data_IF_537527984005
#
_entry.id   IF_537527984005
#
_cell.length_a   1.000
_cell.length_b   1.000
_cell.length_c   1.000
_cell.angle_alpha   90.00
_cell.angle_beta   90.00
_cell.angle_gamma   90.00
#
_symmetry.space_group_name_H-M   'P 1'
#
loop_
_entity.id
_entity.type
_entity.pdbx_description
1 polymer ?
#
# COMPACT_ATOMS: atom_id res chain seq x y z
N UNK A 1 -13.31 -7.14 35.17
CA UNK A 1 -12.60 -7.03 35.26
C UNK A 1 -11.43 -5.72 35.35
N UNK A 2 -11.31 -5.43 33.86
CA UNK A 2 -10.50 -4.24 33.22
C UNK A 2 -12.18 -2.56 33.65
N UNK A 3 -12.61 -3.04 33.25
CA UNK A 3 -14.33 -1.97 33.68
C UNK A 3 -14.54 -1.71 35.25
N UNK A 4 -14.01 -2.47 36.37
CA UNK A 4 -14.30 -2.41 37.33
C UNK A 4 -12.96 -1.66 37.85
N UNK A 5 -11.74 -2.24 37.47
CA UNK A 5 -10.79 -1.57 37.74
C UNK A 5 -10.51 0.11 37.37
N UNK A 6 -11.04 0.37 36.41
CA UNK A 6 -11.41 1.87 35.54
C UNK A 6 -12.68 2.35 36.51
N UNK A 7 -13.52 1.86 37.19
CA UNK A 7 -14.88 2.38 37.43
C UNK A 7 -16.04 2.97 36.46
N UNK A 8 -15.44 2.03 35.59
CA UNK A 8 -16.14 2.70 33.45
C UNK A 8 -16.99 1.87 33.50
N UNK A 9 -18.01 1.63 32.93
CA UNK A 9 -19.30 0.60 32.22
C UNK A 9 -18.33 -0.65 31.17
N UNK A 10 -18.95 -1.52 31.25
CA UNK A 10 -18.10 -2.24 30.34
C UNK A 10 -18.46 -1.43 28.75
N UNK A 11 -18.78 -0.86 28.33
CA UNK A 11 -19.13 -0.58 27.33
C UNK A 11 -18.23 0.67 27.05
N UNK A 12 -18.50 1.90 27.69
CA UNK A 12 -17.16 2.91 27.46
C UNK A 12 -15.76 1.97 27.96
N UNK A 13 -15.39 1.09 28.07
CA UNK A 13 -14.33 0.30 28.50
C UNK A 13 -13.96 -0.30 27.27
N UNK A 14 -14.80 -1.10 26.66
CA UNK A 14 -14.34 -1.34 25.51
C UNK A 14 -14.27 -0.31 24.10
N UNK A 15 -15.12 0.73 23.88
CA UNK A 15 -15.08 2.22 23.18
C UNK A 15 -14.14 2.57 23.45
N UNK A 16 -13.16 2.50 24.82
CA UNK A 16 -12.07 3.55 25.29
C UNK A 16 -10.98 2.48 24.89
N UNK A 17 -11.04 1.56 24.83
CA UNK A 17 -9.96 0.09 23.72
C UNK A 17 -9.85 0.87 22.34
N UNK A 18 -10.79 0.42 21.50
CA UNK A 18 -11.23 0.59 20.23
C UNK A 18 -10.69 2.41 20.02
N UNK A 19 -10.49 3.19 21.01
CA UNK A 19 -10.11 4.48 20.70
C UNK A 19 -8.64 4.71 20.43
N UNK A 20 -8.10 3.71 21.84
CA UNK A 20 -6.73 3.45 21.04
C UNK A 20 -6.06 2.94 20.57
N UNK A 21 -6.82 1.57 19.58
CA UNK A 21 -6.26 1.31 18.64
C UNK A 21 -6.78 2.37 17.43
N UNK A 22 -7.51 2.72 16.93
CA UNK A 22 -7.61 3.84 16.26
C UNK A 22 -6.52 5.21 16.01
N UNK A 23 -6.52 5.75 17.48
CA UNK A 23 -4.78 6.50 17.40
C UNK A 23 -3.87 5.97 17.35
N UNK A 24 -3.81 4.62 17.32
CA UNK A 24 -2.31 4.12 16.90
C UNK A 24 -2.30 3.96 15.44
N UNK A 25 -3.78 3.63 14.61
CA UNK A 25 -3.76 3.47 12.95
C UNK A 25 -3.64 4.61 12.54
N UNK A 26 -3.81 5.54 13.19
CA UNK A 26 -3.68 7.45 12.66
C UNK A 26 -2.76 7.65 12.73
N UNK A 27 -1.82 7.65 13.93
CA UNK A 27 -0.21 7.63 14.04
C UNK A 27 0.42 7.09 12.83
N UNK A 28 0.08 5.89 12.22
CA UNK A 28 0.90 5.00 11.65
C UNK A 28 0.68 6.00 10.01
N UNK A 29 -0.60 6.27 9.66
CA UNK A 29 -1.10 6.69 8.73
C UNK A 29 -0.55 8.47 8.71
N UNK A 30 0.26 8.95 9.32
CA UNK A 30 0.44 10.25 9.94
C UNK A 30 1.79 10.25 9.22
N UNK A 31 2.16 8.91 10.03
CA UNK A 31 4.17 9.24 9.54
C UNK A 31 4.14 8.97 8.07
N UNK A 32 3.61 8.42 7.36
CA UNK A 32 3.95 8.17 5.90
C UNK A 32 3.25 8.91 5.10
N UNK A 33 2.21 10.13 5.61
CA UNK A 33 1.35 11.00 4.83
C UNK A 33 1.99 12.53 5.20
N UNK A 34 1.79 12.71 6.46
CA UNK A 34 1.93 13.73 6.93
C UNK A 34 3.49 14.47 7.34
N UNK A 35 4.00 13.48 7.79
CA UNK A 35 5.40 13.77 8.02
C UNK A 35 6.12 13.97 6.79
N UNK A 36 5.44 13.40 5.06
CA UNK A 36 6.02 13.32 3.97
C UNK A 36 5.62 14.41 3.04
N UNK A 37 4.63 15.24 4.10
CA UNK A 37 4.23 16.36 3.12
C UNK A 37 3.21 16.16 2.61
N UNK A 38 1.78 15.45 2.96
CA UNK A 38 0.77 14.63 1.90
C UNK A 38 -0.15 14.98 2.72
N UNK A 39 -1.34 15.69 2.58
CA UNK A 39 -2.40 16.43 3.39
C UNK A 39 -3.46 15.00 3.50
N UNK A 40 -3.92 14.34 4.32
CA UNK A 40 -4.68 13.05 4.33
C UNK A 40 -6.29 13.38 3.41
N UNK A 41 -6.90 14.81 4.14
CA UNK A 41 -7.80 15.26 3.55
C UNK A 41 -8.19 14.79 1.81
N UNK A 42 -7.17 15.13 1.16
CA UNK A 42 -6.61 15.10 -0.50
C UNK A 42 -7.26 13.59 -0.96
N UNK A 43 -7.41 12.83 -0.14
CA UNK A 43 -6.98 11.34 -0.62
C UNK A 43 -8.61 10.59 0.01
N UNK A 44 -8.72 9.30 -0.90
CA UNK A 44 -10.01 8.15 -0.07
C UNK A 44 -9.40 7.08 1.09
N UNK A 45 -9.90 7.12 1.65
CA UNK A 45 -9.32 5.64 2.67
C UNK A 45 -10.08 4.46 1.93
N UNK A 46 -9.14 4.20 1.81
CA UNK A 46 -8.96 2.35 1.35
C UNK A 46 -8.83 1.05 2.62
N UNK A 47 -9.73 0.53 3.50
CA UNK A 47 -9.92 -0.59 4.43
C UNK A 47 -9.53 -2.06 3.68
N UNK A 48 -8.67 -2.49 4.29
CA UNK A 48 -8.76 -4.31 3.79
C UNK A 48 -8.04 -4.74 4.88
N UNK A 49 -7.90 -5.90 4.69
CA UNK A 49 -8.01 -6.85 5.79
C UNK A 49 -9.37 -6.87 6.78
N UNK A 50 -9.35 -8.37 8.09
CA UNK A 50 -10.62 -8.58 8.44
C UNK A 50 -11.35 -7.62 9.51
N UNK A 51 -10.45 -6.78 9.39
CA UNK A 51 -11.23 -5.44 10.93
C UNK A 51 -10.81 -3.96 10.49
N UNK A 52 -10.10 -4.30 9.27
CA UNK A 52 -9.95 -3.18 8.42
C UNK A 52 -10.78 -2.09 8.42
N UNK A 53 -12.14 -2.45 7.61
CA UNK A 53 -13.12 -1.64 7.55
C UNK A 53 -13.88 -1.77 8.51
N UNK A 54 -13.82 -2.30 9.53
CA UNK A 54 -14.40 -2.26 10.92
C UNK A 54 -14.11 -0.84 11.55
N UNK A 55 -12.78 -0.48 11.47
CA UNK A 55 -12.83 0.52 12.02
C UNK A 55 -12.30 2.34 11.42
N UNK A 56 -12.21 2.16 10.21
CA UNK A 56 -12.13 2.84 9.18
C UNK A 56 -12.95 4.19 9.15
N UNK A 57 -14.39 4.28 9.21
CA UNK A 57 -14.84 5.41 9.68
C UNK A 57 -14.32 6.00 10.43
N UNK A 58 -13.86 5.69 11.81
CA UNK A 58 -13.48 6.24 13.19
C UNK A 58 -11.82 7.34 12.73
N UNK A 59 -10.78 6.22 11.66
CA UNK A 59 -10.24 6.29 11.57
C UNK A 59 -9.76 7.43 10.19
N UNK A 60 -10.96 7.41 9.37
CA UNK A 60 -10.91 8.33 8.34
C UNK A 60 -11.65 10.23 8.92
N UNK A 61 -12.42 10.25 10.15
CA UNK A 61 -13.00 11.02 11.09
C UNK A 61 -11.38 11.63 11.57
N UNK A 62 -10.93 10.98 12.19
CA UNK A 62 -9.90 11.43 13.00
C UNK A 62 -8.35 12.02 12.10
N UNK A 63 -8.62 11.75 10.66
CA UNK A 63 -7.43 12.46 9.84
C UNK A 63 -8.51 13.42 9.02
N UNK A 64 -9.70 13.91 9.17
CA UNK A 64 -10.27 14.54 8.29
C UNK A 64 -10.57 14.19 6.84
N UNK A 65 -10.61 12.81 6.27
CA UNK A 65 -11.02 11.89 5.16
C UNK A 65 -12.48 11.90 5.06
N UNK A 66 -12.91 12.78 3.98
CA UNK A 66 -14.40 12.63 4.20
C UNK A 66 -14.90 11.19 3.61
N UNK A 67 -14.17 10.41 2.57
CA UNK A 67 -14.98 9.38 2.12
C UNK A 67 -13.82 8.28 1.60
N UNK A 68 -14.46 7.47 2.44
CA UNK A 68 -13.69 5.74 2.19
C UNK A 68 -14.32 4.91 0.91
N UNK A 69 -13.46 3.99 0.48
CA UNK A 69 -13.82 2.82 -0.41
C UNK A 69 -13.54 1.63 0.02
N UNK A 70 -14.46 0.45 0.66
CA UNK A 70 -14.33 -0.49 0.96
C UNK A 70 -14.21 -1.68 -0.23
N UNK A 71 -13.36 -2.52 0.24
CA UNK A 71 -13.27 -3.35 -1.86
C UNK A 71 -14.57 -4.28 -1.30
N UNK A 72 -14.73 -4.97 -2.04
CA UNK A 72 -15.72 -6.36 -2.21
C UNK A 72 -15.50 -7.17 -1.99
N UNK A 73 -14.02 -7.21 -1.59
CA UNK A 73 -13.28 -8.45 -0.63
C UNK A 73 -12.07 -7.96 0.20
N UNK A 74 -12.51 -6.95 1.35
CA UNK A 74 -11.38 -6.79 1.82
C UNK A 74 -10.10 -7.63 2.70
N UNK A 75 -10.92 -8.99 3.17
CA UNK A 75 -10.27 -9.30 4.12
C UNK A 75 -9.03 -10.46 3.17
N UNK A 76 -9.19 -10.44 1.88
CA UNK A 76 -8.28 -11.68 1.48
C UNK A 76 -7.56 -10.58 0.06
N UNK A 77 -7.55 -9.42 0.16
CA UNK A 77 -7.48 -8.00 -0.99
C UNK A 77 -5.60 -8.41 -0.72
N UNK A 78 -4.68 -8.93 -0.37
CA UNK A 78 -3.40 -8.84 0.31
C UNK A 78 -3.51 -10.19 -0.34
N UNK A 79 -4.02 -11.24 -0.31
CA UNK A 79 -3.57 -12.53 -1.32
C UNK A 79 -3.98 -12.35 -2.55
N UNK A 80 -4.81 -11.23 -3.13
CA UNK A 80 -5.56 -11.28 -4.69
C UNK A 80 -4.62 -10.50 -4.93
N UNK A 81 -3.91 -9.65 -4.28
CA UNK A 81 -2.67 -8.53 -4.67
C UNK A 81 -1.41 -9.53 -4.83
N UNK A 82 -1.02 -10.48 -3.99
CA UNK A 82 0.06 -11.53 -4.15
C UNK A 82 -0.10 -12.49 -5.33
N UNK A 83 -1.52 -12.61 -5.76
CA UNK A 83 -1.69 -13.57 -6.91
C UNK A 83 -1.37 -12.81 -8.65
N UNK A 84 -1.85 -11.26 -8.29
CA UNK A 84 -1.44 -10.76 -9.70
C UNK A 84 -0.26 -9.98 -9.11
N UNK A 85 0.80 -9.90 -8.73
CA UNK A 85 1.76 -9.24 -8.44
C UNK A 85 3.20 -9.98 -8.99
N UNK A 86 3.75 -9.07 -9.98
CA UNK A 86 4.75 -9.83 -10.47
C UNK A 86 5.93 -10.16 -9.58
N UNK A 87 6.69 -11.47 -9.97
CA UNK A 87 7.32 -12.24 -9.55
C UNK A 87 9.02 -10.72 -10.03
N UNK A 88 9.17 -10.95 -8.45
CA UNK A 88 10.84 -9.78 -8.31
C UNK A 88 11.63 -10.61 -7.10
N UNK A 89 12.87 -10.48 -7.78
CA UNK A 89 14.32 -10.99 -7.15
C UNK A 89 15.49 -10.00 -7.41
N UNK A 90 15.72 -9.70 -6.26
CA UNK A 90 16.92 -8.41 -5.65
C UNK A 90 18.24 -9.57 -6.06
N UNK A 91 19.30 -8.78 -6.59
CA UNK A 91 20.48 -9.80 -6.50
C UNK A 91 21.48 -8.13 -5.99
N UNK A 92 22.77 -8.38 -5.63
CA UNK A 92 23.44 -7.23 -4.97
C UNK A 92 24.53 -7.67 -4.92
N UNK A 93 25.39 -6.94 -5.41
CA UNK A 93 27.42 -6.97 -5.14
C UNK A 93 27.73 -5.93 -3.75
N UNK A 94 27.60 -6.06 -3.25
CA UNK A 94 28.10 -4.93 -1.93
C UNK A 94 29.65 -4.84 -2.05
N UNK A 95 30.27 -3.71 -2.84
CA UNK A 95 31.91 -3.38 -3.05
C UNK A 95 31.74 -1.72 -2.86
N UNK A 96 32.61 -1.25 -1.96
CA UNK A 96 32.82 -0.25 -2.01
C UNK A 96 33.96 0.35 -3.10
N UNK A 97 33.82 0.94 -4.07
CA UNK A 97 34.68 0.81 -5.13
C UNK A 97 34.60 2.62 -5.27
N UNK A 98 35.80 3.14 -5.38
CA UNK A 98 35.68 4.87 -5.80
C UNK A 98 35.06 4.69 -7.26
N UNK A 99 34.56 6.18 -7.59
CA UNK A 99 33.94 6.45 -8.91
C UNK A 99 34.89 7.08 -9.68
N UNK A 100 36.03 5.77 -10.19
CA UNK A 100 36.86 6.51 -10.76
C UNK A 100 37.29 5.89 -12.59
N UNK A 101 38.13 6.16 -13.67
CA UNK A 101 38.31 5.74 -14.67
C UNK A 101 38.78 4.13 -14.60
N UNK A 102 39.55 4.12 -13.48
CA UNK A 102 40.54 2.79 -13.08
C UNK A 102 39.34 1.81 -12.55
N UNK A 103 37.78 2.32 -12.36
CA UNK A 103 37.20 1.08 -11.58
C UNK A 103 36.02 0.65 -12.79
N UNK A 104 36.12 1.54 -13.91
CA UNK A 104 34.50 1.11 -14.55
C UNK A 104 34.25 -0.47 -15.28
N UNK A 105 36.25 -0.70 -16.04
CA UNK A 105 36.24 -2.71 -16.09
C UNK A 105 35.62 -3.43 -15.05
N UNK A 106 35.83 -2.80 -13.56
CA UNK A 106 35.36 -3.56 -12.58
C UNK A 106 33.75 -3.37 -12.58
N UNK A 107 33.30 -2.55 -12.76
CA UNK A 107 31.60 -1.98 -12.27
C UNK A 107 31.08 -3.18 -13.40
N UNK A 108 31.93 -2.82 -14.48
CA UNK A 108 30.92 -3.23 -15.62
C UNK A 108 31.25 -5.19 -15.47
N UNK A 109 32.16 -5.70 -15.10
CA UNK A 109 32.21 -7.22 -14.79
C UNK A 109 30.78 -7.59 -13.61
N UNK A 110 31.17 -6.75 -12.76
CA UNK A 110 29.69 -6.92 -11.28
C UNK A 110 28.70 -6.78 -11.92
N UNK A 111 28.33 -5.93 -13.15
CA UNK A 111 26.84 -5.39 -13.55
C UNK A 111 26.98 -6.53 -14.48
N UNK A 112 27.72 -7.27 -15.61
CA UNK A 112 27.74 -8.66 -16.30
C UNK A 112 27.46 -9.80 -14.96
N UNK A 113 28.15 -10.06 -14.26
CA UNK A 113 27.80 -11.03 -13.50
C UNK A 113 26.22 -10.77 -12.43
N UNK A 114 25.66 -9.85 -12.37
CA UNK A 114 23.84 -9.43 -11.68
C UNK A 114 23.27 -9.99 -13.37
N UNK A 115 23.79 -9.39 -14.17
CA UNK A 115 22.87 -9.91 -15.37
C UNK A 115 23.09 -11.16 -15.56
N UNK A 116 24.04 -11.87 -15.48
CA UNK A 116 24.15 -13.91 -15.67
C UNK A 116 22.87 -14.45 -14.18
N UNK A 117 23.24 -13.44 -13.28
CA UNK A 117 22.30 -13.54 -12.13
C UNK A 117 20.65 -14.29 -12.37
N UNK A 118 20.28 -12.64 -13.03
CA UNK A 118 19.09 -12.42 -13.16
C UNK A 118 18.42 -13.33 -14.44
N UNK A 119 19.06 -13.72 -15.44
CA UNK A 119 18.83 -14.62 -16.52
C UNK A 119 18.63 -15.72 -15.59
N UNK A 120 19.48 -16.36 -15.29
CA UNK A 120 19.62 -17.84 -14.39
C UNK A 120 18.20 -17.77 -13.76
N UNK A 121 17.70 -16.87 -12.77
CA UNK A 121 16.52 -17.06 -11.91
C UNK A 121 15.32 -17.05 -13.26
N UNK A 122 14.80 -16.15 -14.33
CA UNK A 122 14.15 -16.10 -15.04
C UNK A 122 14.19 -17.28 -15.75
N UNK A 123 15.46 -18.25 -15.89
CA UNK A 123 15.19 -19.61 -16.51
C UNK A 123 14.67 -20.72 -15.63
N UNK A 124 15.68 -20.58 -13.91
CA UNK A 124 14.39 -21.31 -13.30
C UNK A 124 13.48 -21.03 -13.14
N UNK A 125 12.73 -20.32 -13.06
CA UNK A 125 10.98 -19.58 -12.39
C UNK A 125 10.12 -20.73 -13.15
N UNK A 126 9.18 -21.64 -12.24
CA UNK A 126 8.70 -22.29 -12.72
C UNK A 126 6.87 -21.80 -12.89
N UNK A 127 6.69 -20.43 -12.81
CA UNK A 127 6.12 -19.76 -13.31
C UNK A 127 6.26 -18.89 -14.64
N UNK A 128 5.01 -19.34 -15.70
CA UNK A 128 5.36 -18.20 -16.78
C UNK A 128 4.74 -17.26 -16.67
N UNK A 129 6.22 -16.06 -17.16
CA UNK A 129 6.17 -14.94 -17.08
C UNK A 129 5.70 -14.51 -18.66
N UNK A 130 4.72 -13.75 -18.57
CA UNK A 130 4.69 -12.88 -20.02
C UNK A 130 5.74 -12.15 -20.09
N UNK A 131 6.43 -11.00 -19.61
CA UNK A 131 7.58 -10.34 -19.70
C UNK A 131 8.62 -10.71 -19.23
N UNK A 132 10.00 -10.43 -19.04
CA UNK A 132 10.91 -10.21 -18.40
C UNK A 132 11.96 -8.91 -18.49
N UNK A 133 12.24 -8.53 -17.36
CA UNK A 133 12.48 -7.21 -17.17
C UNK A 133 13.53 -6.82 -16.29
N UNK A 134 14.77 -6.64 -16.34
CA UNK A 134 15.90 -6.34 -15.62
C UNK A 134 16.41 -5.06 -15.42
N UNK A 135 16.21 -4.32 -14.43
CA UNK A 135 16.63 -2.87 -13.84
C UNK A 135 17.68 -3.01 -12.65
N UNK A 136 18.49 -2.28 -13.15
CA UNK A 136 19.94 -1.53 -12.97
C UNK A 136 19.78 -1.05 -11.75
N UNK A 137 20.73 -0.50 -11.08
CA UNK A 137 20.81 0.55 -10.08
C UNK A 137 22.06 0.25 -8.94
N UNK A 138 23.17 1.10 -9.12
CA UNK A 138 24.05 1.86 -8.62
C UNK A 138 23.89 1.99 -7.28
N UNK A 139 23.95 1.62 -6.23
CA UNK A 139 24.12 2.40 -5.05
C UNK A 139 25.06 3.44 -4.46
N UNK A 140 25.18 5.05 -4.98
CA UNK A 140 26.16 5.96 -4.71
C UNK A 140 26.19 6.61 -3.76
N UNK A 141 27.48 7.18 -3.19
CA UNK A 141 27.45 8.16 -2.32
C UNK A 141 28.68 9.66 -2.38
N UNK A 142 28.88 10.18 -2.01
CA UNK A 142 29.96 10.53 -1.65
C UNK A 142 30.92 10.21 -0.44
N UNK A 143 31.82 10.35 -0.81
CA UNK A 143 33.35 9.44 0.11
C UNK A 143 33.22 9.90 1.18
N UNK A 144 32.44 8.67 2.34
CA UNK A 144 32.98 9.38 3.51
C UNK A 144 31.17 9.78 4.37
N UNK A 145 30.25 9.72 3.76
CA UNK A 145 28.99 9.59 3.96
C UNK A 145 28.20 8.82 3.51
N UNK A 146 27.11 8.60 5.05
CA UNK A 146 26.49 7.21 5.38
C UNK A 146 25.46 6.96 4.99
N UNK A 147 24.74 7.78 4.19
CA UNK A 147 23.51 8.21 3.06
C UNK A 147 23.76 8.04 1.94
N UNK A 148 23.36 6.71 1.19
CA UNK A 148 23.52 6.20 -0.41
C UNK A 148 21.99 6.64 -1.30
N UNK A 149 22.06 7.06 -2.21
CA UNK A 149 21.46 7.42 -3.32
C UNK A 149 21.18 5.91 -4.36
N UNK A 150 20.22 5.66 -4.51
CA UNK A 150 20.15 4.74 -6.10
C UNK A 150 20.10 5.47 -7.08
N UNK A 151 21.07 5.11 -7.92
CA UNK A 151 21.31 5.42 -9.25
C UNK A 151 20.71 4.65 -10.31
N UNK A 152 19.83 4.79 -10.87
CA UNK A 152 19.13 3.73 -11.50
C UNK A 152 20.13 3.54 -13.47
N UNK A 153 20.34 2.58 -13.84
CA UNK A 153 21.38 2.75 -15.43
C UNK A 153 20.56 2.16 -16.20
N UNK A 154 20.09 2.44 -17.42
CA UNK A 154 20.06 2.09 -18.81
C UNK A 154 20.93 0.49 -18.84
N UNK A 155 20.26 0.15 -20.42
CA UNK A 155 20.95 -0.84 -20.87
C UNK A 155 22.44 -0.74 -21.27
N UNK A 156 22.47 0.17 -22.07
CA UNK A 156 23.78 1.10 -22.76
C UNK A 156 25.05 1.24 -21.61
N UNK A 157 24.50 1.77 -20.52
CA UNK A 157 25.55 1.58 -19.50
C UNK A 157 25.95 0.71 -17.96
N UNK A 158 24.93 -0.56 -18.53
CA UNK A 158 25.00 -1.73 -18.00
C UNK A 158 26.06 -2.18 -19.02
N UNK A 159 26.19 -2.14 -20.05
CA UNK A 159 27.09 -2.99 -21.17
C UNK A 159 28.39 -2.06 -20.68
N UNK A 160 28.59 -1.28 -21.06
CA UNK A 160 29.42 -0.13 -21.00
C UNK A 160 29.14 0.94 -20.31
N UNK A 161 29.50 1.11 -18.84
CA UNK A 161 29.80 1.80 -17.97
C UNK A 161 30.67 3.10 -18.50
N UNK A 162 30.24 4.78 -18.24
CA UNK A 162 30.76 5.62 -18.66
C UNK A 162 31.01 6.41 -17.21
N UNK A 163 32.20 6.45 -16.45
CA UNK A 163 32.69 7.73 -15.83
C UNK A 163 31.68 8.48 -15.56
N UNK A 164 31.87 9.37 -17.17
CA UNK A 164 31.50 11.01 -17.01
C UNK A 164 29.42 10.99 -16.66
N UNK A 165 29.27 9.42 -17.20
CA UNK A 165 27.19 9.79 -17.62
C UNK A 165 27.49 9.11 -15.77
N UNK A 166 27.92 8.53 -15.12
CA UNK A 166 27.67 7.87 -13.88
C UNK A 166 27.76 9.07 -13.20
N UNK A 167 28.51 9.60 -13.16
CA UNK A 167 28.92 11.12 -12.47
C UNK A 167 27.31 11.69 -12.19
N UNK A 168 27.18 12.08 -13.71
CA UNK A 168 25.84 13.32 -13.64
C UNK A 168 25.00 12.79 -13.61
N UNK A 169 24.38 11.45 -13.51
CA UNK A 169 23.51 10.51 -13.32
C UNK A 169 23.52 10.63 -11.59
N UNK A 170 24.80 10.50 -10.71
CA UNK A 170 25.06 10.89 -9.38
C UNK A 170 24.29 12.08 -8.79
N UNK A 171 24.78 12.88 -9.38
CA UNK A 171 24.85 15.00 -8.99
C UNK A 171 23.29 15.21 -9.42
N UNK A 172 22.69 14.41 -10.11
CA UNK A 172 21.08 15.11 -10.65
C UNK A 172 20.37 14.05 -9.38
N UNK A 173 20.67 13.07 -8.97
CA UNK A 173 20.08 12.47 -8.13
C UNK A 173 20.06 12.87 -6.62
N UNK A 174 21.36 13.57 -6.73
CA UNK A 174 21.67 14.25 -5.16
C UNK A 174 21.09 15.47 -4.89
N UNK A 175 20.81 16.11 -6.65
CA UNK A 175 20.34 17.47 -6.75
C UNK A 175 18.70 17.15 -6.52
N UNK A 176 18.43 16.37 -6.75
CA UNK A 176 17.19 16.23 -6.44
C UNK A 176 16.29 15.95 -4.80
N UNK A 177 17.51 14.94 -4.44
CA UNK A 177 16.82 14.68 -3.25
C UNK A 177 17.14 15.70 -2.05
N UNK A 178 18.12 16.31 -1.83
CA UNK A 178 19.12 17.52 -1.29
C UNK A 178 18.97 19.22 -1.60
N UNK A 179 18.72 19.09 -3.07
CA UNK A 179 19.00 20.37 -3.79
C UNK A 179 20.03 20.64 -3.69
N UNK A 180 20.98 19.87 -3.68
CA UNK A 180 22.50 20.56 -4.08
C UNK A 180 23.07 19.26 -4.84
N UNK A 181 24.20 19.77 -5.25
CA UNK A 181 25.62 19.02 -5.51
C UNK A 181 26.46 19.43 -5.21
N UNK A 182 28.30 18.67 -5.42
CA UNK A 182 29.56 19.33 -5.23
C UNK A 182 29.78 18.55 -6.57
N UNK A 183 30.95 19.24 -7.47
CA UNK A 183 31.62 17.93 -8.45
C UNK A 183 32.80 17.94 -7.99
N UNK A 184 33.15 18.36 -7.36
CA UNK A 184 34.67 18.15 -6.91
C UNK A 184 34.79 17.54 -5.67
N UNK A 185 33.85 16.92 -4.76
CA UNK A 185 34.18 15.70 -3.91
C UNK A 185 33.86 14.60 -4.90
N UNK A 186 35.20 13.24 -4.06
CA UNK A 186 35.14 12.30 -4.86
C UNK A 186 33.83 11.55 -4.31
N UNK A 187 33.32 10.77 -4.86
CA UNK A 187 32.24 9.65 -4.71
C UNK A 187 33.06 8.33 -5.12
N UNK A 188 31.81 7.39 -4.76
CA UNK A 188 31.91 5.97 -4.39
C UNK A 188 30.65 4.92 -4.83
N UNK A 189 30.77 4.09 -5.38
CA UNK A 189 30.10 2.84 -5.43
C UNK A 189 29.79 2.06 -3.92
N UNK A 190 28.69 1.82 -3.79
CA UNK A 190 28.62 0.78 -2.13
C UNK A 190 28.11 -0.51 -3.00
N UNK A 191 26.84 -0.49 -3.54
CA UNK A 191 26.46 -1.99 -4.33
C UNK A 191 26.23 -1.46 -5.36
N UNK A 192 26.07 -2.81 -5.84
CA UNK A 192 25.69 -2.76 -7.73
C UNK A 192 24.22 -3.78 -7.60
N UNK A 193 23.40 -3.18 -8.17
CA UNK A 193 21.87 -4.07 -7.84
C UNK A 193 21.41 -4.32 -9.40
N UNK A 194 20.43 -5.67 -9.08
CA UNK A 194 19.83 -5.95 -10.73
C UNK A 194 18.60 -6.09 -9.63
N UNK A 195 17.32 -5.31 -10.23
CA UNK A 195 16.29 -6.32 -9.42
C UNK A 195 15.61 -7.16 -11.14
N UNK A 196 15.59 -8.15 -11.08
CA UNK A 196 14.75 -9.19 -11.71
C UNK A 196 13.19 -9.43 -11.69
N UNK A 197 12.72 -8.64 -12.81
CA UNK A 197 11.20 -8.26 -12.78
C UNK A 197 10.05 -9.57 -13.85
N UNK A 198 10.06 -10.51 -13.17
CA UNK A 198 8.89 -11.58 -14.43
C UNK A 198 7.80 -10.96 -14.03
N UNK A 199 6.74 -10.51 -15.27
CA UNK A 199 5.81 -10.11 -15.44
C UNK A 199 4.77 -10.89 -15.55
N UNK A 200 3.85 -11.21 -14.57
CA UNK A 200 3.00 -12.30 -14.83
C UNK A 200 1.49 -11.56 -15.70
N UNK A 201 1.14 -13.09 -16.35
CA UNK A 201 0.34 -12.36 -17.37
C UNK A 201 -1.06 -12.16 -16.52
N UNK A 202 -1.29 -11.32 -16.64
CA UNK A 202 -2.65 -10.62 -16.22
C UNK A 202 -3.81 -11.59 -16.14
N UNK A 203 -4.01 -12.43 -15.02
CA UNK A 203 -5.32 -13.17 -15.62
C UNK A 203 -6.38 -12.45 -15.95
N UNK A 204 -6.25 -12.96 -17.28
CA UNK A 204 -7.61 -12.06 -18.00
C UNK A 204 -8.75 -12.29 -17.61
N UNK A 205 -9.08 -10.80 -17.31
CA UNK A 205 -10.07 -10.34 -16.41
C UNK A 205 -10.95 -11.54 -15.86
N UNK A 206 -10.50 -12.30 -14.48
CA UNK A 206 -10.97 -13.27 -13.67
C UNK A 206 -12.12 -12.46 -13.32
N UNK A 207 -13.06 -11.99 -14.39
CA UNK A 207 -14.45 -11.68 -14.40
C UNK A 207 -14.73 -11.68 -12.60
N UNK A 208 -14.90 -10.59 -12.41
CA UNK A 208 -15.68 -10.24 -11.39
C UNK A 208 -17.05 -10.54 -11.96
N UNK A 209 -17.69 -11.68 -11.61
CA UNK A 209 -19.11 -12.19 -11.43
C UNK A 209 -19.61 -10.92 -12.17
N UNK A 210 -19.97 -10.25 -13.10
CA UNK A 210 -21.14 -9.36 -13.75
C UNK A 210 -22.25 -9.56 -13.26
N UNK A 211 -22.83 -10.18 -11.71
CA UNK A 211 -24.35 -10.64 -11.38
C UNK A 211 -25.26 -9.53 -12.24
N UNK A 212 -25.51 -9.56 -13.02
CA UNK A 212 -26.72 -8.51 -13.11
C UNK A 212 -27.05 -7.55 -12.41
N UNK A 213 -27.13 -6.28 -12.79
CA UNK A 213 -28.02 -5.83 -11.91
C UNK A 213 -29.64 -5.24 -11.61
N UNK A 214 -30.31 -6.22 -11.91
CA UNK A 214 -31.49 -6.45 -11.04
C UNK A 214 -31.68 -7.17 -10.34
N UNK A 215 -30.98 -6.65 -9.16
CA UNK A 215 -31.61 -7.16 -7.66
C UNK A 215 -32.59 -6.18 -7.43
N UNK A 216 -33.76 -6.63 -6.59
CA UNK A 216 -34.57 -5.85 -5.76
C UNK A 216 -33.00 -5.34 -4.59
N UNK A 217 -33.49 -4.26 -4.19
CA UNK A 217 -32.80 -3.62 -2.92
C UNK A 217 -32.35 -4.68 -1.75
N UNK A 218 -32.03 -5.33 -1.03
CA UNK A 218 -32.04 -5.62 -0.11
C UNK A 218 -32.32 -5.40 0.93
N UNK A 219 -33.30 -5.76 1.88
CA UNK A 219 -33.50 -5.42 3.33
C UNK A 219 -32.36 -6.21 3.94
N UNK A 220 -32.44 -5.30 5.57
CA UNK A 220 -31.82 -6.09 7.01
C UNK A 220 -32.22 -7.53 6.96
N UNK A 221 -30.87 -8.06 7.49
CA UNK A 221 -31.25 -9.25 8.31
C UNK A 221 -32.18 -8.88 9.75
N UNK A 222 -31.53 -8.43 10.08
CA UNK A 222 -32.05 -8.36 11.57
C UNK A 222 -31.48 -7.48 12.16
N UNK A 223 -32.13 -6.58 13.64
CA UNK A 223 -31.30 -5.32 14.30
C UNK A 223 -30.64 -6.01 15.31
N UNK A 224 -29.63 -5.51 15.76
CA UNK A 224 -28.56 -5.50 16.95
C UNK A 224 -28.62 -4.20 17.69
N UNK A 225 -28.43 -3.98 19.04
CA UNK A 225 -28.33 -2.76 19.78
C UNK A 225 -26.25 -2.48 19.18
N UNK A 226 -25.90 -1.71 18.71
CA UNK A 226 -24.70 -1.10 18.67
C UNK A 226 -24.27 0.02 19.26
N UNK A 227 -23.41 0.19 20.15
CA UNK A 227 -22.40 1.29 20.61
C UNK A 227 -21.70 2.45 19.93
N UNK A 228 -21.78 3.66 19.67
CA UNK A 228 -20.69 4.02 18.57
C UNK A 228 -20.36 4.98 19.35
N UNK A 229 -20.61 5.71 20.56
CA UNK A 229 -20.25 6.14 21.46
C UNK A 229 -19.47 5.72 23.00
N UNK A 230 -20.42 4.75 23.15
CA UNK A 230 -19.99 3.68 24.26
C UNK A 230 -20.70 4.31 25.24
N UNK A 231 -22.14 5.21 25.24
CA UNK A 231 -22.81 5.45 26.33
C UNK A 231 -24.02 4.87 25.54
N UNK A 232 -24.82 5.17 24.46
CA UNK A 232 -25.87 4.52 24.13
C UNK A 232 -26.05 3.75 22.87
N UNK A 233 -26.85 2.33 23.41
CA UNK A 233 -27.14 1.39 21.62
C UNK A 233 -28.04 1.93 21.86
N UNK A 234 -27.77 1.86 20.01
CA UNK A 234 -28.44 2.37 18.80
C UNK A 234 -29.30 0.95 18.33
N UNK A 235 -30.31 1.04 18.32
CA UNK A 235 -31.11 -0.07 17.22
C UNK A 235 -30.39 -0.45 15.54
N UNK A 236 -29.65 -1.42 15.44
CA UNK A 236 -28.82 -1.02 14.36
C UNK A 236 -28.87 -1.96 13.02
N UNK A 237 -29.30 -1.96 12.37
CA UNK A 237 -29.78 -2.96 11.07
C UNK A 237 -28.69 -3.55 10.76
N UNK A 238 -28.33 -4.83 10.68
CA UNK A 238 -26.96 -5.55 9.81
C UNK A 238 -27.88 -6.26 8.57
N UNK A 239 -27.06 -5.67 7.65
CA UNK A 239 -27.11 -6.33 6.36
C UNK A 239 -25.80 -7.28 5.50
N UNK A 240 -26.19 -8.77 4.78
CA UNK A 240 -25.69 -9.62 4.41
C UNK A 240 -24.95 -8.81 2.87
N UNK A 241 -23.67 -8.78 2.91
CA UNK A 241 -23.03 -7.74 1.92
C UNK A 241 -23.03 -8.46 0.41
N UNK A 242 -23.15 -9.64 0.80
CA UNK A 242 -23.28 -10.34 -0.34
C UNK A 242 -24.70 -10.83 -1.29
N UNK A 243 -25.70 -9.78 -0.32
CA UNK A 243 -27.20 -9.54 -1.22
C UNK A 243 -27.57 -7.91 -1.59
N UNK A 244 -25.99 -7.04 -1.17
CA UNK A 244 -26.30 -5.85 -1.68
C UNK A 244 -25.96 -5.59 -3.12
N UNK A 245 -26.80 -5.14 -3.99
CA UNK A 245 -26.63 -5.12 -5.36
C UNK A 245 -26.30 -3.91 -5.93
N UNK A 246 -25.63 -3.60 -6.68
CA UNK A 246 -24.59 -3.18 -7.44
C UNK A 246 -25.78 -1.28 -7.49
N UNK A 247 -25.40 -0.08 -6.83
CA UNK A 247 -26.50 1.09 -6.82
C UNK A 247 -27.14 1.29 -5.67
N UNK A 248 -27.12 -0.14 -5.13
CA UNK A 248 -28.11 0.18 -3.59
C UNK A 248 -27.44 1.13 -2.52
N UNK A 249 -28.20 2.03 -1.84
CA UNK A 249 -27.93 2.65 -1.39
C UNK A 249 -28.36 2.97 0.54
N UNK A 250 -27.60 3.37 1.57
CA UNK A 250 -27.53 2.55 3.23
C UNK A 250 -27.18 3.74 3.12
N UNK A 251 -28.09 4.37 4.61
CA UNK A 251 -27.52 5.34 4.96
C UNK A 251 -27.63 4.94 6.88
N UNK A 252 -26.37 5.33 7.53
CA UNK A 252 -26.03 5.02 8.64
C UNK A 252 -26.54 5.41 10.11
N UNK A 253 -27.39 4.47 10.64
CA UNK A 253 -26.27 3.46 11.55
C UNK A 253 -26.80 2.82 10.84
N UNK A 254 -25.30 1.37 10.19
CA UNK A 254 -25.87 0.12 9.74
C UNK A 254 -24.38 -0.97 9.70
N UNK A 255 -25.13 -2.18 10.17
CA UNK A 255 -23.59 -2.64 10.12
C UNK A 255 -24.10 -3.90 8.51
N UNK A 256 -22.77 -3.61 8.04
CA UNK A 256 -22.64 -4.67 7.10
C UNK A 256 -21.58 -5.62 6.80
N UNK A 257 -22.21 -7.17 7.28
CA UNK A 257 -21.43 -8.08 7.59
C UNK A 257 -21.46 -9.17 6.04
N UNK A 258 -19.81 -9.82 6.08
CA UNK A 258 -19.66 -10.28 4.95
C UNK A 258 -18.78 -11.56 5.73
N UNK A 259 -18.40 -12.63 4.67
CA UNK A 259 -17.82 -13.56 5.34
C UNK A 259 -16.06 -13.09 6.11
N UNK A 260 -15.43 -12.51 5.74
CA UNK A 260 -13.89 -12.26 5.59
C UNK A 260 -14.11 -10.67 6.53
N UNK A 261 -14.91 -10.03 6.50
CA UNK A 261 -15.14 -8.14 7.09
C UNK A 261 -16.21 -7.95 7.72
N UNK A 262 -15.84 -7.09 8.17
CA UNK A 262 -17.29 -5.88 8.74
C UNK A 262 -17.19 -4.53 8.72
N UNK A 263 -17.89 -4.04 8.34
CA UNK A 263 -18.23 -2.14 7.78
C UNK A 263 -19.08 -2.00 8.55
N UNK A 264 -18.64 -0.75 9.43
CA UNK A 264 -19.59 -0.01 9.92
C UNK A 264 -19.82 1.35 9.61
N UNK A 265 -21.31 1.81 9.18
CA UNK A 265 -21.72 3.03 9.13
C UNK A 265 -21.97 3.88 10.29
N UNK A 266 -21.71 4.75 10.53
CA UNK A 266 -22.13 5.45 11.84
C UNK A 266 -23.48 6.55 11.39
N UNK A 267 -24.02 6.87 12.36
CA UNK A 267 -24.87 7.59 12.29
C UNK A 267 -24.61 8.86 11.07
N UNK A 268 -25.84 9.19 10.33
CA UNK A 268 -25.22 10.41 9.34
C UNK A 268 -24.17 9.44 8.05
N UNK A 269 -23.82 8.51 8.14
CA UNK A 269 -23.11 8.22 6.91
C UNK A 269 -24.06 7.47 6.05
N UNK A 270 -23.11 8.33 4.52
CA UNK A 270 -24.32 7.84 3.56
C UNK A 270 -23.02 6.62 2.89
N UNK A 271 -23.96 5.86 2.24
CA UNK A 271 -23.27 4.33 1.31
C UNK A 271 -23.71 4.09 0.09
N UNK A 272 -23.41 3.86 -0.87
CA UNK A 272 -23.73 3.15 -2.03
C UNK A 272 -22.54 2.12 -2.67
N UNK A 273 -23.62 1.29 -3.07
CA UNK A 273 -22.56 -0.05 -4.01
C UNK A 273 -22.55 0.19 -5.22
N UNK A 274 -20.79 0.25 -5.36
CA UNK A 274 -20.68 0.70 -7.11
C UNK A 274 -20.56 -0.69 -7.94
N UNK A 275 -20.57 -0.14 -9.31
CA UNK A 275 -20.52 -0.97 -10.66
C UNK A 275 -19.85 -2.28 -10.18
N UNK A 276 -18.65 -2.49 -9.35
CA UNK A 276 -17.45 -2.94 -8.90
C UNK A 276 -18.06 -4.32 -7.68
N UNK A 277 -19.23 -3.54 -7.30
CA UNK A 277 -18.97 -4.05 -5.68
C UNK A 277 -18.64 -3.05 -4.63
N UNK A 278 -17.57 -2.50 -4.59
CA UNK A 278 -17.37 -2.04 -3.31
C UNK A 278 -18.50 -0.72 -2.61
N UNK A 279 -17.94 -0.81 -1.75
CA UNK A 279 -19.07 0.35 -0.40
C UNK A 279 -18.37 1.56 -0.77
N UNK A 280 -18.75 2.58 -1.00
CA UNK A 280 -18.16 3.71 -1.40
C UNK A 280 -19.34 4.26 0.18
N UNK A 281 -18.13 5.46 0.70
CA UNK A 281 -18.89 6.12 2.13
C UNK A 281 -18.70 6.93 1.88
N UNK A 282 -19.58 7.89 2.06
CA UNK A 282 -19.14 9.38 2.79
C UNK A 282 -19.67 9.51 4.25
N UNK A 283 -18.66 9.96 4.67
CA UNK A 283 -18.83 10.30 5.65
C UNK A 283 -19.53 11.37 6.63
N UNK A 284 -20.25 11.17 7.97
CA UNK A 284 -21.12 12.94 8.41
C UNK A 284 -19.60 13.40 9.05
N UNK A 285 -19.56 15.02 8.31
CA UNK A 285 -18.75 15.66 9.23
C UNK A 285 -20.02 16.28 10.51
N UNK A 286 -19.28 16.33 11.33
CA UNK A 286 -19.56 17.00 12.32
C UNK A 286 -19.85 18.96 12.58
#
# INVERSE_FOLDING_TARGET
>A
ASAERLGMSIEQTAHGILGIVVANMVRAIRTISVERGHDPRDFVLLPFGGAGPLHAADVARALGISRMLVPSAPGILCARGLVVSDLRESFVISRLTPLSEAAMAEIEANLGQLARQAAAWFDQAEVRVGAREAVYSLDMRYTGQNYELQVELDQAQVRQPELSILREKFFAAHERNYGYHNRDDPAEVVNLRVTAIGRLQEPGDAGGVAMAANGESAAPEYNRPVWFDGEAALDTPVYDRDKLPPGQELDGPAVIEQLDATTLLGPGDHCWVDAARNLIVELAHD
#
